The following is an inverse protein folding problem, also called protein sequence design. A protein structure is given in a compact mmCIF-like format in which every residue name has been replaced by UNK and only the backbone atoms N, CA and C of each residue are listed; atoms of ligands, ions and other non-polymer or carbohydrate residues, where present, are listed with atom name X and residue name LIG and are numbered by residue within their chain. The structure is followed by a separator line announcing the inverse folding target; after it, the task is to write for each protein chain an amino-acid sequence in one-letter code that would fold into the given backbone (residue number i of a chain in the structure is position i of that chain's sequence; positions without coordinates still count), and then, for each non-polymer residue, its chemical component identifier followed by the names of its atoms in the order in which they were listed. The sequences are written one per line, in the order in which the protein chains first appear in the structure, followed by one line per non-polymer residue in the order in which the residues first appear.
data_IF_955646619630
#
_entry.id   IF_955646619630
#
_cell.length_a   1.000
_cell.length_b   1.000
_cell.length_c   1.000
_cell.angle_alpha   90.00
_cell.angle_beta   90.00
_cell.angle_gamma   90.00
#
_symmetry.space_group_name_H-M   'P 1'
#
loop_
_entity.id
_entity.type
_entity.pdbx_description
1 polymer ?
#
# COMPACT_ATOMS: atom_id res chain seq x y z
N UNK A 1 37.09 2.09 26.26
CA UNK A 1 37.53 1.10 27.32
C UNK A 1 36.10 0.92 27.83
N UNK A 2 35.69 0.03 28.21
CA UNK A 2 34.60 0.03 29.18
C UNK A 2 33.24 -0.82 28.58
N UNK A 3 33.34 -2.09 28.78
CA UNK A 3 32.13 -3.13 28.31
C UNK A 3 31.38 -3.33 29.23
N UNK A 4 30.13 -3.12 29.56
CA UNK A 4 28.94 -3.55 30.61
C UNK A 4 28.22 -4.60 30.07
N UNK A 5 28.57 -5.62 30.42
CA UNK A 5 28.01 -6.73 30.01
C UNK A 5 26.65 -7.46 31.06
N UNK A 6 25.32 -7.24 30.85
CA UNK A 6 24.39 -7.75 31.80
C UNK A 6 23.87 -9.16 31.57
N UNK A 7 24.40 -10.26 32.31
CA UNK A 7 23.79 -11.65 31.87
C UNK A 7 22.14 -11.08 33.29
N UNK A 8 20.83 -11.67 32.65
CA UNK A 8 20.28 -11.89 32.88
C UNK A 8 19.69 -13.56 33.19
N UNK A 9 19.55 -13.84 34.54
CA UNK A 9 19.89 -15.22 34.65
C UNK A 9 18.23 -15.82 34.84
N UNK A 10 17.90 -17.23 34.34
CA UNK A 10 16.66 -17.54 33.85
C UNK A 10 16.52 -18.40 35.55
N UNK A 11 14.67 -17.98 36.05
CA UNK A 11 14.54 -18.94 36.99
C UNK A 11 13.61 -19.76 36.47
N UNK A 12 13.48 -20.95 36.23
CA UNK A 12 13.02 -22.14 36.13
C UNK A 12 12.00 -22.31 38.05
N UNK A 13 10.35 -21.83 37.11
CA UNK A 13 9.51 -22.38 38.46
C UNK A 13 8.91 -23.69 37.00
N UNK A 14 9.02 -24.75 38.15
CA UNK A 14 8.44 -26.24 37.93
C UNK A 14 6.79 -25.74 38.77
N UNK A 15 5.68 -25.97 38.02
CA UNK A 15 4.37 -25.90 38.51
C UNK A 15 3.79 -27.38 37.98
N UNK A 16 3.15 -27.81 38.98
CA UNK A 16 2.59 -29.08 38.99
C UNK A 16 1.26 -29.18 38.70
N UNK A 17 1.12 -29.49 37.27
CA UNK A 17 -1.07 -29.84 37.27
C UNK A 17 -1.13 -31.09 37.44
N UNK A 18 -2.24 -30.87 38.35
CA UNK A 18 -3.14 -32.21 38.96
C UNK A 18 -3.91 -32.91 37.96
N UNK A 19 -3.77 -33.94 37.43
CA UNK A 19 -4.51 -35.09 36.38
C UNK A 19 -6.02 -34.76 37.24
N UNK A 20 -6.65 -34.20 36.47
CA UNK A 20 -8.31 -34.60 37.16
C UNK A 20 -9.00 -35.64 36.42
N UNK A 21 -8.92 -36.61 36.72
CA UNK A 21 -9.80 -37.77 35.79
C UNK A 21 -11.29 -37.98 35.95
N UNK A 22 -11.88 -37.50 35.03
CA UNK A 22 -13.49 -37.35 34.71
C UNK A 22 -13.86 -38.75 34.06
N UNK A 23 -14.56 -39.22 35.65
CA UNK A 23 -15.94 -40.56 34.97
C UNK A 23 -16.87 -40.02 34.00
N UNK A 24 -16.55 -41.06 32.56
CA UNK A 24 -17.55 -41.22 31.72
C UNK A 24 -18.53 -41.82 31.99
N UNK A 25 -19.68 -41.22 32.77
CA UNK A 25 -21.07 -41.97 32.69
C UNK A 25 -21.84 -41.90 31.34
N UNK A 26 -22.26 -42.91 30.95
CA UNK A 26 -22.91 -43.21 29.93
C UNK A 26 -24.41 -42.81 29.72
N UNK A 27 -24.85 -42.24 29.81
CA UNK A 27 -26.56 -41.82 29.53
C UNK A 27 -27.18 -41.89 27.62
N UNK A 28 -28.27 -42.71 27.93
CA UNK A 28 -28.92 -42.36 26.68
C UNK A 28 -29.93 -41.73 26.71
N UNK A 29 -29.89 -40.56 25.52
CA UNK A 29 -30.81 -39.68 25.28
C UNK A 29 -30.68 -39.28 24.20
N UNK A 30 -31.72 -39.66 22.99
CA UNK A 30 -32.06 -39.19 22.14
C UNK A 30 -32.32 -37.94 21.76
N UNK A 31 -31.11 -36.75 21.42
CA UNK A 31 -31.50 -35.48 21.71
C UNK A 31 -31.58 -35.19 20.06
N UNK A 32 -32.27 -34.59 19.24
CA UNK A 32 -32.38 -33.85 18.09
C UNK A 32 -31.17 -33.27 17.80
N UNK A 33 -30.59 -33.64 16.84
CA UNK A 33 -29.58 -33.44 15.65
C UNK A 33 -30.20 -31.59 15.20
N UNK A 34 -29.98 -30.53 16.01
CA UNK A 34 -30.08 -29.51 15.73
C UNK A 34 -28.74 -29.05 14.69
N UNK A 35 -29.16 -28.95 13.12
CA UNK A 35 -28.20 -28.39 12.58
C UNK A 35 -27.68 -27.06 13.12
N UNK A 36 -26.50 -26.84 13.25
CA UNK A 36 -25.69 -25.60 13.46
C UNK A 36 -25.81 -25.09 12.32
N UNK A 37 -26.28 -24.54 11.21
CA UNK A 37 -26.01 -23.78 10.19
C UNK A 37 -24.49 -22.51 10.35
N UNK A 38 -22.86 -23.32 10.47
CA UNK A 38 -22.07 -22.70 10.55
C UNK A 38 -21.93 -21.53 9.54
N UNK A 39 -22.67 -20.18 9.38
CA UNK A 39 -22.09 -19.67 8.69
C UNK A 39 -20.39 -19.86 8.16
N UNK A 40 -20.32 -20.34 7.34
CA UNK A 40 -19.05 -20.14 6.82
C UNK A 40 -18.74 -18.88 6.66
N UNK A 41 -18.16 -17.63 7.32
CA UNK A 41 -17.59 -16.76 7.21
C UNK A 41 -16.47 -17.19 5.71
N UNK A 42 -16.98 -15.79 4.77
CA UNK A 42 -16.47 -15.68 2.97
C UNK A 42 -15.15 -16.07 3.62
N UNK A 43 -14.45 -17.17 3.39
CA UNK A 43 -12.66 -16.78 2.92
C UNK A 43 -12.98 -16.26 2.00
N UNK A 44 -11.95 -14.88 2.30
CA UNK A 44 -11.38 -13.80 1.35
C UNK A 44 -10.79 -14.41 0.72
N UNK A 45 -11.20 -14.40 -0.99
CA UNK A 45 -10.21 -15.14 -1.65
C UNK A 45 -8.38 -14.44 -1.31
N UNK A 46 -7.53 -15.41 -0.37
CA UNK A 46 -6.32 -14.73 -0.76
C UNK A 46 -5.41 -14.50 -1.42
N UNK A 47 -5.98 -15.06 -2.94
CA UNK A 47 -5.28 -15.13 -4.06
C UNK A 47 -5.60 -13.86 -4.84
N UNK A 48 -6.42 -12.65 -4.37
CA UNK A 48 -5.97 -11.33 -4.72
C UNK A 48 -5.02 -10.86 -4.86
N UNK A 49 -4.19 -10.13 -5.66
CA UNK A 49 -2.70 -9.62 -5.94
C UNK A 49 -3.21 -8.39 -4.45
N UNK A 50 -2.74 -8.23 -3.40
CA UNK A 50 -2.75 -6.90 -2.53
C UNK A 50 -2.25 -5.49 -3.23
N UNK A 51 -3.71 -5.37 -3.85
CA UNK A 51 -3.41 -3.91 -4.20
C UNK A 51 -3.10 -2.85 -3.14
N UNK A 52 -2.52 -2.22 -3.04
CA UNK A 52 -2.14 -0.84 -2.27
C UNK A 52 -2.74 0.18 -2.33
N UNK A 53 -3.96 0.97 -1.63
CA UNK A 53 -4.30 1.92 -1.87
C UNK A 53 -3.56 2.71 -0.92
N UNK A 54 -3.50 4.22 -1.42
CA UNK A 54 -2.99 5.72 -0.74
C UNK A 54 -3.73 6.45 -1.06
N UNK A 55 -4.26 7.92 -0.23
CA UNK A 55 -4.75 9.18 0.03
C UNK A 55 -3.64 9.44 -0.59
N UNK A 56 -3.73 10.40 -1.42
CA UNK A 56 -2.69 11.03 -2.11
C UNK A 56 -2.89 12.88 -2.48
N UNK A 57 -1.75 13.53 -2.59
CA UNK A 57 -2.51 15.30 -3.14
C UNK A 57 -1.44 14.69 -5.17
N UNK A 58 -2.77 14.97 -5.28
CA UNK A 58 -2.15 15.29 -6.99
C UNK A 58 -2.23 16.02 -7.38
N UNK A 59 -1.30 16.37 -7.99
CA UNK A 59 -1.00 18.06 -9.12
C UNK A 59 -0.84 17.27 -10.48
N UNK A 60 -0.57 18.49 -11.14
CA UNK A 60 -0.04 18.54 -12.98
C UNK A 60 1.08 19.15 -12.86
N UNK A 61 2.15 19.16 -13.76
CA UNK A 61 3.33 19.26 -14.34
C UNK A 61 3.33 19.25 -15.91
N UNK A 62 4.07 19.97 -16.42
CA UNK A 62 4.70 20.27 -17.63
C UNK A 62 6.09 20.65 -17.73
N UNK A 63 6.44 20.28 -19.46
CA UNK A 63 7.70 19.94 -19.73
C UNK A 63 8.13 21.36 -19.93
N UNK A 64 8.18 22.37 -18.86
CA UNK A 64 8.67 23.84 -19.10
C UNK A 64 9.84 23.91 -17.98
N UNK A 65 10.31 25.38 -18.36
CA UNK A 65 12.11 25.33 -17.64
C UNK A 65 11.87 25.78 -16.23
N UNK A 66 10.43 26.43 -16.29
CA UNK A 66 10.16 26.86 -14.98
C UNK A 66 9.75 25.91 -13.81
N UNK A 67 8.83 24.51 -14.57
CA UNK A 67 8.41 23.22 -13.78
C UNK A 67 9.30 22.80 -13.57
N UNK A 68 10.83 22.29 -14.18
CA UNK A 68 11.57 21.06 -14.38
C UNK A 68 13.16 21.34 -13.97
N UNK A 69 13.97 20.85 -13.91
CA UNK A 69 15.61 20.93 -14.13
C UNK A 69 15.96 21.11 -15.94
N UNK A 70 17.04 21.61 -16.07
CA UNK A 70 17.77 21.86 -16.89
C UNK A 70 17.22 20.97 -18.28
N UNK A 71 16.70 19.89 -18.17
CA UNK A 71 16.14 18.62 -19.03
C UNK A 71 15.11 18.17 -18.97
N UNK A 72 14.05 19.25 -19.41
CA UNK A 72 12.35 19.38 -19.26
C UNK A 72 11.79 18.53 -19.74
N UNK A 73 12.29 17.74 -20.59
CA UNK A 73 12.00 16.48 -21.67
C UNK A 73 12.41 15.32 -21.28
N UNK A 74 13.36 15.12 -20.24
CA UNK A 74 14.20 13.58 -19.56
C UNK A 74 13.31 13.83 -18.38
N UNK A 75 12.53 12.79 -17.82
CA UNK A 75 12.06 12.23 -16.34
C UNK A 75 13.77 11.85 -15.61
N UNK A 76 13.51 11.88 -14.36
CA UNK A 76 14.37 11.14 -13.18
C UNK A 76 15.25 9.86 -13.57
N UNK A 77 13.96 8.68 -14.34
CA UNK A 77 14.42 7.88 -14.87
C UNK A 77 15.68 7.72 -15.71
N UNK A 78 15.45 9.10 -16.86
CA UNK A 78 16.59 8.89 -17.44
C UNK A 78 15.67 8.65 -19.35
N UNK A 79 14.01 8.98 -19.33
CA UNK A 79 13.20 8.26 -20.07
C UNK A 79 12.68 9.83 -21.01
N UNK A 80 12.02 9.83 -21.93
CA UNK A 80 11.78 10.97 -22.66
C UNK A 80 9.71 10.94 -21.89
N UNK A 81 9.74 12.20 -21.58
CA UNK A 81 8.31 12.22 -21.22
C UNK A 81 7.62 12.15 -22.10
N UNK A 82 6.46 11.60 -21.69
CA UNK A 82 4.78 11.28 -22.59
C UNK A 82 3.29 11.04 -21.54
N UNK A 83 2.44 11.14 -21.82
CA UNK A 83 1.84 11.10 -21.58
C UNK A 83 1.57 9.56 -20.66
N UNK A 84 0.78 9.61 -19.70
CA UNK A 84 0.85 8.39 -19.07
C UNK A 84 2.09 8.04 -17.50
N UNK A 85 2.70 9.40 -17.91
CA UNK A 85 3.86 9.52 -16.65
C UNK A 85 3.55 9.91 -15.50
N UNK A 86 3.95 9.86 -14.07
CA UNK A 86 4.06 10.38 -12.70
C UNK A 86 5.11 10.59 -12.24
N UNK A 87 5.15 11.88 -11.28
CA UNK A 87 6.48 11.88 -10.97
C UNK A 87 5.95 11.50 -9.30
N UNK A 88 6.53 11.38 -8.23
CA UNK A 88 6.51 10.95 -6.53
C UNK A 88 7.48 10.26 -5.93
N UNK A 89 7.68 10.79 -5.33
CA UNK A 89 9.28 10.27 -4.01
C UNK A 89 9.30 9.03 -3.17
N UNK A 90 7.63 8.20 -3.32
CA UNK A 90 7.44 7.43 -2.36
C UNK A 90 6.73 6.20 -2.57
N UNK A 91 6.79 6.00 -4.01
CA UNK A 91 7.16 4.67 -4.90
C UNK A 91 8.40 4.59 -5.97
N UNK A 92 8.80 3.60 -5.76
CA UNK A 92 9.66 2.84 -6.73
C UNK A 92 9.71 3.24 -8.45
N UNK A 93 10.96 3.73 -9.07
CA UNK A 93 10.76 3.84 -10.55
C UNK A 93 9.91 2.49 -10.90
N UNK A 94 8.88 2.68 -12.41
CA UNK A 94 8.24 1.38 -13.43
C UNK A 94 6.85 0.75 -12.46
N UNK A 95 7.04 1.01 -11.08
CA UNK A 95 5.86 1.44 -10.28
C UNK A 95 4.65 1.58 -11.14
N UNK A 96 3.52 0.59 -11.05
CA UNK A 96 2.19 1.13 -12.03
C UNK A 96 1.06 1.35 -11.14
N UNK A 97 0.39 2.90 -11.24
CA UNK A 97 -0.62 3.53 -10.81
C UNK A 97 -2.04 3.35 -11.80
N UNK A 98 -3.36 3.56 -11.19
CA UNK A 98 -4.17 4.12 -11.28
C UNK A 98 -4.71 4.78 -10.28
N UNK A 99 -5.14 5.83 -10.87
CA UNK A 99 -6.10 7.48 -9.76
C UNK A 99 -8.04 7.27 -10.13
N UNK A 100 -8.16 6.37 -10.25
CA UNK A 100 -9.95 5.89 -10.57
C UNK A 100 -10.29 7.05 -10.53
N UNK A 101 -10.63 8.20 -9.79
CA UNK A 101 -11.44 9.37 -8.78
C UNK A 101 -11.23 9.96 -10.38
N UNK A 102 -9.86 10.54 -11.12
CA UNK A 102 -9.92 11.62 -11.73
C UNK A 102 -9.31 11.23 -13.01
N UNK A 103 -9.16 9.85 -13.62
CA UNK A 103 -8.31 9.43 -15.04
C UNK A 103 -9.12 8.05 -14.70
N UNK A 104 -10.07 7.46 -14.16
CA UNK A 104 -10.55 5.76 -14.51
C UNK A 104 -9.74 4.63 -14.39
N UNK A 105 -9.81 4.31 -15.65
CA UNK A 105 -8.55 2.96 -15.67
C UNK A 105 -7.45 3.25 -16.45
N UNK A 106 -6.91 4.82 -16.22
CA UNK A 106 -5.99 5.13 -17.00
C UNK A 106 -4.71 4.36 -16.18
N UNK A 107 -3.69 3.74 -17.06
CA UNK A 107 -2.80 3.35 -15.93
C UNK A 107 -1.29 4.66 -15.92
N UNK A 108 -0.96 5.01 -14.94
CA UNK A 108 0.33 5.64 -15.21
C UNK A 108 1.22 4.58 -14.35
N UNK A 109 2.70 5.21 -14.83
CA UNK A 109 3.75 5.02 -14.20
C UNK A 109 5.00 6.01 -13.99
N UNK A 110 5.40 5.42 -12.22
CA UNK A 110 6.48 6.07 -11.69
C UNK A 110 7.95 6.52 -12.30
N UNK A 111 8.05 7.20 -12.96
CA UNK A 111 9.10 7.68 -14.02
C UNK A 111 9.88 8.86 -13.61
N UNK A 112 9.48 9.64 -12.74
CA UNK A 112 9.90 11.13 -12.69
C UNK A 112 9.81 11.18 -10.77
N UNK A 113 10.26 11.88 -10.45
CA UNK A 113 10.90 12.57 -8.86
C UNK A 113 10.18 14.09 -8.95
N UNK A 114 9.76 14.05 -7.75
CA UNK A 114 9.27 15.69 -7.20
C UNK A 114 10.55 16.26 -6.18
N UNK A 115 10.58 17.33 -6.02
CA UNK A 115 11.27 17.91 -4.66
C UNK A 115 11.38 17.29 -3.76
N UNK A 116 11.90 16.71 -3.15
CA UNK A 116 12.35 16.11 -1.60
C UNK A 116 11.39 16.16 -0.61
N UNK A 117 10.91 17.49 -0.69
CA UNK A 117 9.63 18.14 0.78
C UNK A 117 8.82 17.17 0.64
N UNK A 118 8.36 16.89 -0.46
CA UNK A 118 7.05 16.17 -1.36
C UNK A 118 6.88 14.52 -1.45
N UNK A 119 6.48 14.67 0.42
CA UNK A 119 6.42 13.00 0.77
C UNK A 119 5.51 12.63 0.60
N UNK A 120 4.43 13.02 0.22
CA UNK A 120 2.78 12.90 -0.04
C UNK A 120 1.89 13.01 -1.89
N UNK A 121 2.82 13.04 -2.37
CA UNK A 121 2.09 14.04 -3.38
C UNK A 121 2.56 12.92 -4.71
N UNK A 122 1.40 13.29 -5.69
CA UNK A 122 1.80 12.66 -6.96
C UNK A 122 1.35 13.56 -8.13
N UNK A 123 2.35 13.77 -8.67
CA UNK A 123 2.50 14.92 -9.90
C UNK A 123 2.14 14.18 -11.18
N UNK A 124 1.28 14.18 -12.42
CA UNK A 124 0.95 14.02 -13.38
C UNK A 124 1.56 15.02 -14.20
N UNK A 125 1.92 14.27 -15.36
CA UNK A 125 2.88 14.74 -16.39
C UNK A 125 1.79 15.09 -17.69
N UNK A 126 1.43 16.43 -17.88
CA UNK A 126 0.73 16.88 -18.97
C UNK A 126 1.31 17.81 -20.19
N UNK A 127 1.07 17.37 -21.25
CA UNK A 127 1.53 18.33 -22.85
C UNK A 127 1.78 19.20 -22.76
N UNK A 128 1.00 20.46 -22.02
CA UNK A 128 0.70 22.14 -21.86
C UNK A 128 0.97 22.32 -20.29
N UNK A 129 1.48 23.54 -20.26
CA UNK A 129 1.32 24.13 -19.09
C UNK A 129 -0.32 24.37 -18.87
N UNK A 130 -0.98 25.10 -19.54
CA UNK A 130 -2.48 25.12 -19.82
C UNK A 130 -3.36 24.13 -19.40
N UNK A 131 -3.04 23.16 -19.69
CA UNK A 131 -3.30 22.21 -18.99
C UNK A 131 -3.28 21.40 -17.48
N UNK A 132 -1.80 21.19 -17.05
CA UNK A 132 -1.68 21.18 -16.03
C UNK A 132 -1.82 22.55 -14.97
N UNK A 133 -1.75 23.75 -15.06
CA UNK A 133 -2.69 24.93 -14.26
C UNK A 133 -4.10 24.77 -14.43
N UNK A 134 -5.32 24.27 -15.52
CA UNK A 134 -6.37 24.14 -15.26
C UNK A 134 -6.56 23.03 -14.40
N UNK A 135 -5.55 21.71 -14.23
CA UNK A 135 -6.08 20.69 -13.73
C UNK A 135 -5.78 20.91 -12.05
N UNK A 136 -5.01 21.73 -11.54
CA UNK A 136 -4.59 22.57 -10.30
C UNK A 136 -4.54 21.32 -9.82
N UNK A 137 -5.00 21.51 -8.21
CA UNK A 137 -4.67 20.42 -6.71
C UNK A 137 -6.22 19.49 -6.73
N UNK A 138 -5.59 18.52 -6.82
CA UNK A 138 -6.96 17.55 -6.26
C UNK A 138 -6.23 16.28 -4.83
N UNK A 139 -7.71 15.87 -3.99
CA UNK A 139 -7.09 14.72 -3.54
C UNK A 139 -7.62 13.34 -3.73
N UNK A 140 -6.79 12.63 -3.96
CA UNK A 140 -7.58 11.05 -4.88
C UNK A 140 -7.00 10.13 -4.57
N UNK A 141 -7.48 8.88 -4.04
CA UNK A 141 -7.04 7.71 -3.57
C UNK A 141 -5.91 7.38 -5.15
N UNK A 142 -4.90 6.56 -4.98
CA UNK A 142 -4.12 5.68 -5.48
C UNK A 142 -4.47 4.75 -5.69
N UNK A 143 -4.67 3.20 -6.62
CA UNK A 143 -4.18 1.80 -6.44
C UNK A 143 -2.95 1.76 -7.11
N UNK A 144 -2.05 1.18 -6.14
CA UNK A 144 -0.50 0.07 -6.74
C UNK A 144 -0.96 -0.77 -7.90
N UNK A 145 -0.43 -1.14 -8.50
CA UNK A 145 -0.58 -2.14 -9.57
C UNK A 145 0.88 -3.27 -9.24
N UNK A 146 0.69 -4.21 -9.06
CA UNK A 146 1.94 -4.88 -9.46
C UNK A 146 2.39 -5.28 -10.64
#
# INVERSE_FOLDING_TARGET
MGTIYAIFLAALASGLYPANAATIQKTAGTELFTQRTTTIERVEDLSAPLTEKRTVWVTAYSSTPEETDDTPFITASGTRVRDGIIATNFLPFNTRVKIPKLFGDKIFVVEDRMHERKTENVDVWMATKGAALKFGIARAEIVVLE
#
